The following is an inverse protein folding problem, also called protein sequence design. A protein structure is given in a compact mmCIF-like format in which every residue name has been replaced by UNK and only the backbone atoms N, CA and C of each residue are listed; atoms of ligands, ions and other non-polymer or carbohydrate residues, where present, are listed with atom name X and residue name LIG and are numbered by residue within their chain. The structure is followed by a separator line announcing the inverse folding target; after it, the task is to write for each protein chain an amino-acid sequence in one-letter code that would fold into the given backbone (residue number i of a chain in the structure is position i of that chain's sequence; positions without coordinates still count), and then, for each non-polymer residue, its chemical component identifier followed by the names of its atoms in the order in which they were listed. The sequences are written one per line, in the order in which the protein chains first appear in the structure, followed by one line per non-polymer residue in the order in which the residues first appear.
data_IF_881150797702
#
_entry.id   IF_881150797702
#
_cell.length_a   1.000
_cell.length_b   1.000
_cell.length_c   1.000
_cell.angle_alpha   90.00
_cell.angle_beta   90.00
_cell.angle_gamma   90.00
#
_symmetry.space_group_name_H-M   'P 1'
#
loop_
_entity.id
_entity.type
_entity.pdbx_description
1 polymer ?
#
# COMPACT_ATOMS: atom_id res chain seq x y z
N UNK A 1 5.51 18.20 -7.21
CA UNK A 1 4.90 17.17 -7.44
C UNK A 1 2.74 16.92 -8.15
N UNK A 2 2.64 16.45 -9.03
CA UNK A 2 1.81 16.48 -9.91
C UNK A 2 0.70 16.93 -9.25
N UNK A 3 -0.15 18.30 -9.54
CA UNK A 3 -0.89 18.75 -8.50
C UNK A 3 -2.14 17.78 -8.28
N UNK A 4 -2.42 16.98 -8.63
CA UNK A 4 -3.90 15.96 -8.55
C UNK A 4 -3.23 14.65 -7.78
N UNK A 5 -1.66 14.58 -7.70
CA UNK A 5 -1.30 13.34 -7.14
C UNK A 5 -1.84 12.62 -5.93
N UNK A 6 -1.99 13.83 -5.15
CA UNK A 6 -2.32 13.64 -3.53
C UNK A 6 -3.50 13.16 -3.71
N UNK A 7 -4.01 13.82 -4.15
CA UNK A 7 -6.07 13.46 -4.54
C UNK A 7 -5.82 12.14 -5.30
N UNK A 8 -5.03 11.77 -6.42
CA UNK A 8 -5.66 9.79 -6.92
C UNK A 8 -4.72 9.34 -5.68
N UNK A 9 -3.71 9.38 -4.83
CA UNK A 9 -3.38 9.12 -3.96
C UNK A 9 -4.60 8.11 -3.07
N UNK A 10 -5.40 9.09 -2.19
CA UNK A 10 -5.65 9.22 -0.92
C UNK A 10 -7.53 8.81 -1.47
N UNK A 11 -7.64 8.36 -3.02
CA UNK A 11 -9.23 8.15 -3.88
C UNK A 11 -8.95 7.02 -3.47
N UNK A 12 -10.34 6.30 -2.72
CA UNK A 12 -10.12 4.82 -2.51
C UNK A 12 -9.48 4.32 -1.51
N UNK A 13 -8.98 4.53 -0.41
CA UNK A 13 -7.84 3.99 0.08
C UNK A 13 -8.39 3.09 0.66
N UNK A 14 -9.78 2.82 0.99
CA UNK A 14 -10.20 1.25 1.66
C UNK A 14 -9.87 0.24 0.59
N UNK A 15 -10.06 0.58 -0.89
CA UNK A 15 -10.16 -0.67 -1.92
C UNK A 15 -8.33 -0.85 -2.29
N UNK A 16 -7.65 0.82 -1.90
CA UNK A 16 -6.22 0.46 -2.36
C UNK A 16 -5.22 0.14 -1.43
N UNK A 17 -5.87 0.39 -0.26
CA UNK A 17 -5.00 0.28 1.03
C UNK A 17 -3.83 1.30 1.10
N UNK A 18 -3.87 2.66 0.09
CA UNK A 18 -3.06 3.55 0.09
C UNK A 18 -3.13 4.27 1.44
N UNK A 19 -1.87 5.07 2.21
CA UNK A 19 -1.97 5.78 3.31
C UNK A 19 -0.38 6.47 3.68
N UNK A 20 -0.62 7.50 4.40
CA UNK A 20 0.99 8.23 4.39
C UNK A 20 1.09 8.85 5.73
N UNK A 21 2.55 8.11 5.97
CA UNK A 21 3.06 8.90 7.28
C UNK A 21 4.08 9.70 7.54
N UNK A 22 4.42 10.50 7.98
CA UNK A 22 4.77 11.52 8.06
C UNK A 22 5.53 10.70 9.85
N UNK A 23 7.09 10.86 9.35
CA UNK A 23 8.50 9.96 10.13
C UNK A 23 8.34 11.89 11.21
N UNK A 24 7.99 11.44 12.98
CA UNK A 24 8.93 12.52 13.72
C UNK A 24 9.88 12.70 13.88
N UNK A 25 10.56 12.36 13.59
CA UNK A 25 12.48 11.65 13.72
C UNK A 25 12.83 12.86 12.87
N UNK A 26 12.30 12.25 11.35
CA UNK A 26 13.40 12.92 10.20
C UNK A 26 12.53 13.71 9.12
N UNK A 27 11.27 13.97 9.65
CA UNK A 27 10.74 15.31 8.69
C UNK A 27 9.74 13.98 7.95
N UNK A 28 10.44 13.39 7.17
CA UNK A 28 10.24 12.52 6.04
C UNK A 28 8.46 12.20 5.84
N UNK A 29 7.67 12.70 4.81
CA UNK A 29 6.63 11.56 4.84
C UNK A 29 6.92 10.77 3.96
N UNK A 30 6.45 9.96 3.83
CA UNK A 30 6.59 8.79 3.53
C UNK A 30 4.73 7.71 2.85
N UNK A 31 4.79 7.55 1.57
CA UNK A 31 3.59 7.10 1.06
C UNK A 31 3.98 5.56 0.79
N UNK A 32 2.62 4.93 1.22
CA UNK A 32 2.78 3.11 1.44
C UNK A 32 1.63 2.41 0.98
N UNK A 33 1.86 1.74 -0.26
CA UNK A 33 0.71 1.54 -1.21
C UNK A 33 1.29 -0.24 -0.81
N UNK A 34 -0.06 -1.01 -0.15
CA UNK A 34 -0.09 -2.49 -0.21
C UNK A 34 0.11 -2.68 -1.89
N UNK A 35 1.52 -3.60 -1.96
CA UNK A 35 1.14 -4.43 -3.28
C UNK A 35 0.49 -6.00 -3.46
N UNK A 36 -0.78 -6.41 -4.20
CA UNK A 36 -0.91 -7.39 -4.58
C UNK A 36 -0.09 -8.22 -5.25
N UNK A 37 0.09 -9.40 -4.73
CA UNK A 37 1.51 -10.38 -5.62
C UNK A 37 0.54 -11.09 -6.09
N UNK A 38 -0.76 -12.04 -5.56
CA UNK A 38 -1.55 -12.58 -6.34
C UNK A 38 -1.86 -13.07 -5.41
N UNK A 39 -3.35 -13.03 -4.98
CA UNK A 39 -4.11 -13.95 -4.28
C UNK A 39 -4.52 -15.13 -5.10
N UNK A 40 -5.16 -15.84 -4.89
CA UNK A 40 -6.28 -16.76 -5.63
C UNK A 40 -7.58 -15.86 -5.41
N UNK A 41 -7.73 -15.42 -7.22
CA UNK A 41 -8.94 -15.34 -7.56
C UNK A 41 -10.32 -15.09 -6.78
N UNK A 42 -10.24 -16.25 -6.03
CA UNK A 42 -12.05 -16.94 -5.30
C UNK A 42 -11.20 -17.41 -3.93
N UNK A 43 -11.72 -16.38 -2.87
CA UNK A 43 -11.46 -16.53 -1.37
C UNK A 43 -12.72 -16.34 -0.88
N UNK A 44 -13.71 -15.50 -1.42
CA UNK A 44 -15.03 -15.30 -0.41
C UNK A 44 -16.27 -14.50 -1.11
N UNK A 45 -17.33 -15.64 -0.69
CA UNK A 45 -18.96 -15.05 -1.89
C UNK A 45 -19.90 -15.88 -0.98
N UNK A 46 -21.08 -15.52 -1.30
CA UNK A 46 -22.24 -16.52 -0.96
C UNK A 46 -22.05 -17.92 -1.22
N UNK A 47 -22.59 -18.72 -0.36
CA UNK A 47 -22.74 -19.97 -1.07
C UNK A 47 -24.00 -20.40 -1.31
N UNK A 48 -24.33 -20.10 -2.82
CA UNK A 48 -25.91 -20.88 -3.39
C UNK A 48 -25.96 -22.11 -2.76
N UNK A 49 -26.89 -22.14 -2.05
CA UNK A 49 -27.46 -23.22 -0.97
C UNK A 49 -28.39 -24.34 -1.94
N UNK A 50 -28.55 -24.09 -3.73
CA UNK A 50 -28.80 -24.71 -4.54
C UNK A 50 -28.07 -25.77 -5.22
N UNK A 51 -27.14 -24.87 -5.95
CA UNK A 51 -26.05 -25.42 -6.51
C UNK A 51 -25.05 -26.09 -5.83
N UNK A 52 -24.85 -25.25 -4.46
CA UNK A 52 -23.20 -25.42 -3.33
C UNK A 52 -21.98 -24.71 -4.41
N UNK A 53 -22.35 -23.70 -5.22
CA UNK A 53 -20.99 -22.98 -6.17
C UNK A 53 -21.10 -21.53 -4.96
N UNK A 54 -19.83 -21.68 -4.85
CA UNK A 54 -19.49 -20.17 -4.13
C UNK A 54 -19.74 -19.36 -5.15
N UNK A 55 -20.92 -18.09 -4.77
CA UNK A 55 -21.21 -17.11 -5.76
C UNK A 55 -21.14 -15.68 -4.87
N UNK A 56 -20.12 -14.99 -5.68
CA UNK A 56 -19.67 -13.60 -4.87
C UNK A 56 -18.53 -13.14 -4.97
N UNK A 57 -18.03 -12.10 -5.03
CA UNK A 57 -16.64 -11.85 -4.75
C UNK A 57 -16.47 -10.72 -4.33
N UNK A 58 -16.28 -10.66 -2.64
CA UNK A 58 -16.38 -9.85 -1.66
C UNK A 58 -14.68 -9.60 -1.31
N UNK A 59 -13.65 -11.05 -2.31
CA UNK A 59 -12.49 -11.01 -1.59
C UNK A 59 -11.51 -9.82 -2.88
N UNK A 60 -12.25 -9.75 -4.01
CA UNK A 60 -11.80 -8.91 -4.90
C UNK A 60 -12.22 -7.14 -4.90
N UNK A 61 -13.63 -7.19 -4.61
CA UNK A 61 -14.18 -5.72 -4.26
C UNK A 61 -13.31 -4.91 -3.28
N UNK A 62 -12.80 -5.69 -2.24
CA UNK A 62 -11.50 -4.41 -1.32
C UNK A 62 -10.65 -5.28 -1.50
N UNK A 63 -9.86 -5.34 -1.95
CA UNK A 63 -8.67 -5.86 -2.08
C UNK A 63 -7.57 -5.51 -0.88
N UNK A 64 -7.77 -4.34 -0.57
CA UNK A 64 -6.51 -3.54 0.25
C UNK A 64 -5.48 -3.53 -0.01
N UNK A 65 -4.68 -3.20 -1.79
CA UNK A 65 -3.72 -3.33 -1.93
C UNK A 65 -4.05 -2.99 -3.72
N UNK A 66 -2.66 -2.47 -4.16
CA UNK A 66 -2.89 -2.21 -5.58
C UNK A 66 -2.21 -3.39 -6.36
N UNK A 67 -2.09 -3.38 -7.40
CA UNK A 67 -1.79 -3.78 -8.54
C UNK A 67 0.03 -3.26 -8.81
N UNK A 68 0.91 -4.45 -9.13
CA UNK A 68 2.15 -3.47 -9.65
C UNK A 68 1.81 -2.38 -10.23
N UNK A 69 1.16 -2.81 -11.55
CA UNK A 69 0.85 -2.06 -13.06
C UNK A 69 0.38 -0.85 -12.20
N UNK A 70 -0.51 -0.55 -11.29
CA UNK A 70 -1.51 0.86 -10.76
C UNK A 70 -0.90 1.34 -9.85
N UNK A 71 0.39 1.12 -9.52
CA UNK A 71 1.19 1.92 -8.52
C UNK A 71 1.48 3.32 -8.63
N UNK A 72 1.48 4.39 -7.86
CA UNK A 72 1.65 5.42 -7.95
C UNK A 72 2.80 6.36 -7.56
N UNK A 73 3.68 5.51 -6.92
CA UNK A 73 4.63 5.36 -5.88
C UNK A 73 5.99 5.44 -7.03
N UNK A 74 5.58 5.74 -8.03
CA UNK A 74 6.89 5.73 -9.60
C UNK A 74 7.70 7.37 -9.03
N UNK A 75 8.98 6.65 -10.08
CA UNK A 75 10.25 8.04 -10.11
C UNK A 75 10.12 9.05 -10.99
N UNK A 76 9.01 8.78 -11.53
CA UNK A 76 8.04 9.97 -12.46
C UNK A 76 6.95 10.84 -11.89
N UNK A 77 6.28 10.15 -10.90
CA UNK A 77 5.24 11.17 -10.09
C UNK A 77 6.57 12.06 -9.29
N UNK A 78 7.74 11.59 -8.92
CA UNK A 78 8.66 12.64 -7.97
C UNK A 78 8.97 12.20 -6.89
N UNK A 79 8.59 10.73 -6.47
CA UNK A 79 9.04 10.26 -5.27
C UNK A 79 10.94 9.67 -5.67
N UNK A 80 11.05 9.47 -4.34
CA UNK A 80 12.82 8.87 -4.14
C UNK A 80 12.55 7.99 -3.30
N UNK A 81 13.45 7.63 -3.57
CA UNK A 81 14.04 6.29 -2.12
C UNK A 81 13.00 5.32 -1.93
N UNK A 82 12.40 4.46 -2.94
CA UNK A 82 11.34 3.90 -3.47
C UNK A 82 12.40 2.04 -3.34
N UNK A 83 11.00 1.22 -2.52
CA UNK A 83 11.48 0.03 -1.87
C UNK A 83 10.27 -0.70 -2.31
N UNK A 84 10.18 -1.98 -2.24
CA UNK A 84 9.65 -3.06 -1.73
C UNK A 84 10.44 -4.02 -0.93
N UNK A 85 9.27 -4.36 0.17
CA UNK A 85 9.67 -5.08 1.21
C UNK A 85 8.77 -5.96 1.71
N UNK A 86 8.68 -6.98 2.74
CA UNK A 86 7.74 -7.71 3.27
C UNK A 86 7.91 -7.38 4.60
N UNK A 87 6.93 -7.85 4.90
CA UNK A 87 6.57 -7.02 6.46
C UNK A 87 5.43 -5.96 7.05
N UNK A 88 5.71 -5.26 7.97
CA UNK A 88 5.05 -4.09 8.46
C UNK A 88 5.53 -2.94 8.10
N UNK A 89 4.74 -2.17 7.22
CA UNK A 89 5.38 -1.02 6.40
C UNK A 89 5.60 0.17 7.61
N UNK A 90 5.01 0.06 9.02
CA UNK A 90 5.25 0.98 10.36
C UNK A 90 6.83 0.47 10.69
N UNK A 91 6.83 -0.48 10.89
CA UNK A 91 8.40 -0.83 11.20
C UNK A 91 9.16 -0.89 10.07
N UNK A 92 8.89 -1.01 8.85
CA UNK A 92 9.92 -0.52 7.77
C UNK A 92 10.66 0.81 7.61
N UNK A 93 9.87 1.92 7.92
CA UNK A 93 9.66 3.21 8.88
C UNK A 93 10.50 3.00 9.62
N UNK A 94 10.31 2.87 10.69
CA UNK A 94 10.88 2.87 12.12
C UNK A 94 12.29 2.49 11.84
N UNK A 95 12.49 1.47 11.26
CA UNK A 95 14.06 0.94 11.02
C UNK A 95 15.22 2.13 10.12
N UNK A 96 14.34 2.84 9.07
CA UNK A 96 14.84 3.84 8.34
C UNK A 96 15.08 5.06 9.30
N UNK A 97 14.15 5.37 10.08
CA UNK A 97 14.05 6.39 11.10
C UNK A 97 15.30 6.07 11.87
N UNK A 98 15.55 4.79 12.32
CA UNK A 98 16.78 4.53 13.51
C UNK A 98 18.07 4.75 12.54
N UNK A 99 18.17 3.98 11.58
CA UNK A 99 19.30 4.32 10.52
C UNK A 99 19.81 6.07 10.30
N UNK A 100 18.84 6.56 10.28
CA UNK A 100 19.37 8.09 10.09
C UNK A 100 19.54 8.84 11.63
N UNK A 101 19.06 8.65 12.45
CA UNK A 101 19.39 8.84 14.05
C UNK A 101 21.11 8.49 14.04
N UNK A 102 21.21 7.06 13.95
CA UNK A 102 22.61 6.67 13.89
C UNK A 102 23.71 7.57 13.20
N UNK A 103 23.03 8.02 11.95
CA UNK A 103 24.29 8.36 11.23
C UNK A 103 24.27 9.94 11.18
N UNK A 104 23.47 10.83 12.01
CA UNK A 104 23.65 11.76 12.42
C UNK A 104 23.50 12.09 13.62
N UNK A 105 23.93 11.32 14.79
CA UNK A 105 24.02 11.28 15.88
C UNK A 105 24.81 10.09 16.38
N UNK A 106 25.98 10.07 15.88
CA UNK A 106 26.85 8.77 16.28
C UNK A 106 27.30 9.05 17.61
#
# INVERSE_FOLDING_TARGET
MKNNLLQRFLCKTEDTGRFIVQSKITGITYFVEPIDNGKPDKLWGDLDPATKKLTGDYGNSRRGAVKKEDSLILKENGFKNISIFRGSPLGEIDRRDHEYELLNNP
#
